data_IF_956580840553
#
_entry.id   IF_956580840553
#
_cell.length_a   1.000
_cell.length_b   1.000
_cell.length_c   1.000
_cell.angle_alpha   90.00
_cell.angle_beta   90.00
_cell.angle_gamma   90.00
#
_symmetry.space_group_name_H-M   'P 1'
#
loop_
_entity.id
_entity.type
_entity.pdbx_description
1 polymer ?
#
# COMPACT_ATOMS: atom_id res chain seq x y z
N UNK A 1 11.22 -22.84 11.26
CA UNK A 1 11.94 -21.39 10.74
C UNK A 1 10.80 -21.42 9.96
N UNK A 2 10.58 -20.21 9.69
CA UNK A 2 9.17 -19.89 8.94
C UNK A 2 9.66 -19.50 7.39
N UNK A 3 10.97 -18.74 7.21
CA UNK A 3 11.43 -18.56 5.73
C UNK A 3 12.84 -19.01 5.68
N UNK A 4 13.48 -18.90 4.46
CA UNK A 4 15.06 -19.19 3.94
C UNK A 4 15.74 -17.98 3.92
N UNK A 5 16.75 -17.80 4.71
CA UNK A 5 17.91 -16.62 4.48
C UNK A 5 18.30 -16.45 3.15
N UNK A 6 18.48 -15.40 2.77
CA UNK A 6 18.94 -15.17 1.03
C UNK A 6 20.72 -15.34 0.98
N UNK A 7 20.92 -16.11 0.22
CA UNK A 7 22.16 -16.15 -0.44
C UNK A 7 22.78 -17.71 0.12
N UNK A 8 22.03 -18.25 1.70
CA UNK A 8 22.92 -19.08 2.10
C UNK A 8 21.56 -20.31 1.90
N UNK A 9 21.10 -20.44 1.25
CA UNK A 9 19.84 -21.64 1.45
C UNK A 9 19.84 -22.21 -0.02
N UNK A 10 19.36 -23.78 -0.16
CA UNK A 10 19.50 -24.39 -1.20
C UNK A 10 18.68 -24.03 -2.42
N UNK A 11 19.11 -23.70 -3.43
CA UNK A 11 19.13 -22.56 -4.91
C UNK A 11 17.44 -23.08 -5.41
N UNK A 12 17.29 -24.14 -5.63
CA UNK A 12 15.81 -25.51 -5.74
C UNK A 12 14.89 -24.68 -4.40
N UNK A 13 14.74 -24.78 -3.57
CA UNK A 13 13.67 -24.14 -2.07
C UNK A 13 13.61 -22.92 -2.79
N UNK A 14 14.45 -22.29 -2.65
CA UNK A 14 14.86 -20.48 -3.11
C UNK A 14 13.97 -20.26 -4.17
N UNK A 15 14.68 -20.97 -5.00
CA UNK A 15 13.10 -20.57 -6.46
C UNK A 15 11.89 -21.08 -6.51
N UNK A 16 11.39 -22.27 -5.62
CA UNK A 16 10.43 -22.36 -5.04
C UNK A 16 9.45 -21.17 -4.34
N UNK A 17 10.31 -20.69 -3.63
CA UNK A 17 9.56 -19.85 -2.70
C UNK A 17 9.39 -18.52 -3.46
N UNK A 18 10.38 -18.43 -4.43
CA UNK A 18 10.18 -17.17 -5.43
C UNK A 18 8.93 -17.35 -5.81
N UNK A 19 8.78 -18.43 -6.71
CA UNK A 19 7.61 -18.76 -7.50
C UNK A 19 6.24 -18.41 -6.41
N UNK A 20 5.88 -19.26 -5.34
CA UNK A 20 4.45 -18.57 -4.86
C UNK A 20 4.65 -17.95 -4.16
N UNK A 21 5.75 -16.48 -3.57
CA UNK A 21 5.71 -14.96 -3.92
C UNK A 21 5.46 -14.38 -4.59
N UNK A 22 5.87 -14.50 -6.11
CA UNK A 22 5.50 -13.91 -6.76
C UNK A 22 3.99 -14.22 -7.45
N UNK A 23 3.29 -15.33 -7.42
CA UNK A 23 2.12 -15.80 -7.58
C UNK A 23 0.87 -15.30 -6.73
N UNK A 24 1.26 -15.46 -5.41
CA UNK A 24 0.87 -14.92 -3.96
C UNK A 24 0.72 -13.00 -4.58
N UNK A 25 1.30 -12.64 -5.19
CA UNK A 25 1.43 -10.98 -5.25
C UNK A 25 0.61 -10.68 -6.48
N UNK A 26 0.80 -11.26 -7.41
CA UNK A 26 0.09 -11.29 -8.73
C UNK A 26 -1.35 -11.58 -8.18
N UNK A 27 -1.81 -12.80 -8.19
CA UNK A 27 -3.10 -12.86 -7.23
C UNK A 27 -4.08 -11.66 -6.69
N UNK A 28 -2.70 -11.32 -5.57
CA UNK A 28 -3.53 -10.12 -5.20
C UNK A 28 -3.44 -8.68 -5.56
N UNK A 29 -2.56 -8.46 -6.92
CA UNK A 29 -2.68 -7.52 -7.47
C UNK A 29 -4.26 -7.18 -8.92
N UNK A 30 -4.09 -8.36 -9.04
CA UNK A 30 -5.45 -8.71 -9.69
C UNK A 30 -6.76 -8.59 -9.03
N UNK A 31 -6.79 -9.21 -8.37
CA UNK A 31 -7.96 -8.48 -6.82
C UNK A 31 -7.86 -7.36 -7.20
N UNK A 32 -6.43 -6.86 -6.30
CA UNK A 32 -6.84 -5.35 -5.96
C UNK A 32 -7.62 -4.36 -7.42
N UNK A 33 -7.04 -4.70 -8.78
CA UNK A 33 -7.58 -4.25 -9.64
C UNK A 33 -8.95 -4.12 -9.78
N UNK A 34 -9.72 -5.56 -10.16
CA UNK A 34 -11.04 -6.21 -9.87
C UNK A 34 -11.60 -5.32 -8.94
N UNK A 35 -11.34 -5.33 -8.07
CA UNK A 35 -11.90 -4.55 -6.46
C UNK A 35 -11.98 -2.87 -6.83
N UNK A 36 -10.68 -2.17 -7.02
CA UNK A 36 -11.09 -0.89 -7.12
C UNK A 36 -11.91 -0.78 -8.70
N UNK A 37 -11.95 -1.43 -9.64
CA UNK A 37 -13.19 -0.96 -11.06
C UNK A 37 -14.17 -1.47 -10.51
N UNK A 38 -14.43 -2.61 -9.71
CA UNK A 38 -15.90 -2.53 -9.13
C UNK A 38 -16.56 -1.83 -8.32
N UNK A 39 -15.66 -1.41 -7.31
CA UNK A 39 -15.20 0.11 -6.62
C UNK A 39 -16.12 1.25 -7.48
N UNK A 40 -15.39 1.61 -8.15
CA UNK A 40 -15.71 2.51 -8.97
C UNK A 40 -16.92 2.63 -9.75
N UNK A 41 -17.63 1.17 -10.38
CA UNK A 41 -18.68 1.54 -10.88
C UNK A 41 -19.83 1.30 -9.56
N UNK A 42 -19.58 0.63 -8.24
CA UNK A 42 -20.66 0.34 -7.47
C UNK A 42 -20.95 2.04 -7.34
N UNK A 43 -20.39 3.17 -7.10
CA UNK A 43 -20.77 4.39 -6.73
C UNK A 43 -22.38 4.95 -6.91
N UNK A 44 -22.82 4.69 -7.94
CA UNK A 44 -24.42 4.99 -8.08
C UNK A 44 -25.02 3.95 -8.04
N UNK A 45 -24.64 2.96 -7.03
CA UNK A 45 -25.88 1.95 -6.77
C UNK A 45 -26.18 1.86 -5.28
N UNK A 46 -24.49 1.90 -4.94
CA UNK A 46 -24.49 1.52 -3.17
C UNK A 46 -23.00 2.04 -2.73
N UNK A 47 -23.42 2.45 -1.93
CA UNK A 47 -22.24 3.68 -1.56
C UNK A 47 -21.23 2.80 -0.17
N UNK A 48 -22.39 2.08 0.49
CA UNK A 48 -21.57 0.92 1.53
C UNK A 48 -20.51 0.12 0.50
N UNK A 49 -20.95 -0.54 -0.56
CA UNK A 49 -20.53 -1.28 -1.07
C UNK A 49 -19.17 -0.72 -1.88
N UNK A 50 -19.36 0.35 -2.03
CA UNK A 50 -18.21 1.36 -3.22
C UNK A 50 -17.28 1.45 -1.34
N UNK A 51 -17.60 1.67 -0.91
CA UNK A 51 -16.72 2.03 -0.04
C UNK A 51 -15.68 1.04 0.32
N UNK A 52 -15.94 -0.55 0.67
CA UNK A 52 -16.33 -1.52 0.85
C UNK A 52 -14.93 -2.28 -0.08
N UNK A 53 -15.54 -2.24 -1.49
CA UNK A 53 -14.56 -2.84 -2.54
C UNK A 53 -13.58 -1.67 -2.59
N UNK A 54 -13.26 -0.71 -2.66
CA UNK A 54 -12.31 0.29 -2.28
C UNK A 54 -11.17 0.08 -1.19
N UNK A 55 -11.94 0.01 -0.12
CA UNK A 55 -11.07 -0.32 1.27
C UNK A 55 -10.52 -1.65 0.71
N UNK A 56 -10.98 -2.91 0.50
CA UNK A 56 -10.50 -4.39 -0.01
C UNK A 56 -9.43 -4.27 -0.84
N UNK A 57 -9.73 -3.49 -2.00
CA UNK A 57 -8.90 -2.94 -3.35
C UNK A 57 -7.63 -2.13 -2.52
N UNK A 58 -7.77 -1.61 -1.41
CA UNK A 58 -6.32 -0.79 -0.65
C UNK A 58 -5.12 -1.72 -0.35
N UNK A 59 -6.07 -2.49 0.65
CA UNK A 59 -5.62 -3.46 1.52
C UNK A 59 -4.97 -4.47 0.26
N UNK A 60 -5.43 -4.95 -1.07
CA UNK A 60 -5.08 -6.22 -1.74
C UNK A 60 -4.01 -5.89 -2.34
N UNK A 61 -3.85 -4.40 -2.61
CA UNK A 61 -2.77 -3.84 -3.27
C UNK A 61 -1.14 -3.71 -2.34
N UNK A 62 -1.75 -3.08 -1.24
CA UNK A 62 -0.39 -2.73 -0.41
C UNK A 62 0.41 -4.23 0.14
N UNK A 63 -0.95 -5.58 0.04
CA UNK A 63 -0.26 -6.56 0.52
C UNK A 63 0.31 -6.99 -0.78
N UNK A 64 -0.10 -7.00 -1.95
CA UNK A 64 0.82 -7.28 -3.33
C UNK A 64 2.11 -6.90 -3.27
N UNK A 65 1.89 -5.67 -3.19
CA UNK A 65 2.95 -4.36 -3.59
C UNK A 65 4.52 -4.81 -2.46
N UNK A 66 3.85 -4.90 -0.69
CA UNK A 66 4.83 -5.02 0.19
C UNK A 66 5.11 -6.70 0.34
N UNK A 67 4.40 -7.79 0.01
CA UNK A 67 4.72 -8.67 0.01
C UNK A 67 5.71 -9.00 -1.03
N UNK A 68 5.29 -8.71 -2.59
CA UNK A 68 6.62 -9.18 -3.47
C UNK A 68 8.41 -8.40 -2.95
N UNK A 69 8.44 -7.01 -2.19
CA UNK A 69 9.19 -6.49 -2.06
C UNK A 69 9.94 -7.16 -0.55
N UNK A 70 9.28 -8.47 0.29
CA UNK A 70 9.18 -8.55 1.51
C UNK A 70 11.02 -9.23 1.79
N UNK A 71 11.27 -9.64 0.53
CA UNK A 71 12.93 -10.52 0.74
C UNK A 71 13.71 -9.21 0.87
N UNK A 72 13.64 -8.16 0.18
CA UNK A 72 14.55 -6.81 -0.30
C UNK A 72 14.56 -6.62 1.64
N UNK A 73 13.12 -6.14 2.11
CA UNK A 73 13.07 -5.36 3.66
C UNK A 73 13.34 -6.52 4.45
N UNK A 74 13.43 -7.68 4.50
CA UNK A 74 13.68 -8.67 5.61
C UNK A 74 15.10 -9.69 5.40
N UNK A 75 15.62 -9.42 4.61
CA UNK A 75 17.10 -10.46 3.86
C UNK A 75 16.19 -12.17 4.19
N UNK A 76 15.35 -12.23 3.89
CA UNK A 76 14.85 -13.83 4.00
C UNK A 76 13.91 -14.01 3.03
N UNK A 77 13.47 -14.81 2.65
CA UNK A 77 12.28 -15.60 1.58
C UNK A 77 11.37 -16.77 2.60
N UNK A 78 10.29 -15.57 2.42
CA UNK A 78 9.00 -17.01 3.20
C UNK A 78 9.34 -18.16 2.27
N UNK A 79 9.12 -19.12 3.62
CA UNK A 79 8.53 -20.39 2.52
C UNK A 79 7.18 -20.85 2.00
N UNK A 80 7.25 -21.06 0.52
CA UNK A 80 5.87 -21.59 0.40
C UNK A 80 4.27 -21.52 0.62
N UNK A 81 4.78 -22.42 1.78
CA UNK A 81 3.47 -22.96 2.57
C UNK A 81 2.99 -21.66 3.31
N UNK A 82 4.16 -20.78 3.90
CA UNK A 82 3.58 -19.54 4.73
C UNK A 82 2.97 -18.11 3.77
N UNK A 83 3.52 -18.51 2.34
CA UNK A 83 3.22 -17.28 1.49
C UNK A 83 1.59 -17.60 1.26
N UNK A 84 1.37 -18.77 1.06
CA UNK A 84 0.09 -19.80 0.91
C UNK A 84 -0.99 -18.96 2.33
N UNK A 85 -0.36 -19.97 3.22
CA UNK A 85 -1.02 -19.87 4.62
C UNK A 85 -1.14 -17.88 4.78
N UNK A 86 -0.31 -17.42 4.29
CA UNK A 86 -0.73 -15.25 4.73
C UNK A 86 -1.58 -15.26 3.58
N UNK A 87 -1.91 -15.98 2.45
CA UNK A 87 -2.81 -15.57 1.55
C UNK A 87 -4.20 -15.76 1.71
N UNK A 88 -4.29 -17.20 2.78
CA UNK A 88 -5.22 -17.69 3.34
C UNK A 88 -5.87 -16.75 4.29
N UNK A 89 -5.08 -16.31 5.37
CA UNK A 89 -5.19 -15.20 6.41
C UNK A 89 -5.68 -14.38 5.68
N UNK A 90 -5.25 -13.83 4.87
CA UNK A 90 -6.08 -12.19 4.31
C UNK A 90 -7.36 -12.59 4.08
N UNK A 91 -7.52 -13.54 3.26
CA UNK A 91 -9.37 -13.90 2.60
C UNK A 91 -9.94 -14.15 3.67
N UNK A 92 -9.34 -14.72 4.61
CA UNK A 92 -10.10 -14.70 6.55
C UNK A 92 -10.66 -13.45 6.56
N UNK A 93 -9.21 -12.59 6.59
CA UNK A 93 -9.80 -11.32 6.75
C UNK A 93 -10.85 -10.23 6.11
N UNK A 94 -10.84 -10.84 4.60
CA UNK A 94 -11.74 -9.87 3.67
C UNK A 94 -13.10 -10.87 4.24
N UNK A 95 -13.54 -12.00 4.39
CA UNK A 95 -14.39 -12.17 4.40
C UNK A 95 -14.69 -11.82 5.68
N UNK A 96 -14.47 -11.61 6.61
CA UNK A 96 -14.66 -11.29 7.86
C UNK A 96 -15.17 -9.83 7.99
N UNK A 97 -14.20 -8.76 7.68
CA UNK A 97 -14.70 -7.62 7.03
C UNK A 97 -16.04 -7.11 6.39
N UNK A 98 -16.60 -8.74 5.36
CA UNK A 98 -17.58 -8.41 4.69
C UNK A 98 -18.87 -8.88 5.86
N UNK A 99 -18.42 -9.87 6.50
CA UNK A 99 -19.64 -10.73 7.58
C UNK A 99 -19.53 -9.50 8.81
N UNK A 100 -18.80 -8.45 8.95
CA UNK A 100 -18.72 -7.78 10.06
C UNK A 100 -17.89 -8.92 11.29
N UNK A 101 -17.34 -9.44 11.05
CA UNK A 101 -17.24 -10.67 12.17
C UNK A 101 -15.84 -9.83 12.71
N UNK A 102 -15.56 -9.50 14.32
CA UNK A 102 -14.48 -9.18 14.78
C UNK A 102 -13.25 -9.77 14.24
N UNK A 103 -11.92 -8.96 14.33
CA UNK A 103 -10.67 -9.91 14.67
C UNK A 103 -9.68 -10.71 13.34
N UNK A 104 -11.50 -10.97 12.61
CA UNK A 104 -10.27 -11.18 11.68
C UNK A 104 -8.69 -11.42 10.53
N UNK A 105 -8.76 -10.10 10.75
CA UNK A 105 -7.38 -9.98 10.30
C UNK A 105 -6.52 -9.95 11.26
N UNK A 106 -6.30 -10.59 12.42
CA UNK A 106 -5.51 -10.72 13.52
C UNK A 106 -4.78 -12.16 13.16
N UNK A 107 -4.87 -13.17 12.46
CA UNK A 107 -4.13 -14.36 11.74
C UNK A 107 -3.38 -13.63 10.68
N UNK A 108 -3.65 -12.53 9.74
CA UNK A 108 -3.18 -11.90 8.87
C UNK A 108 -2.13 -11.21 9.36
N UNK A 109 -2.81 -10.22 10.29
CA UNK A 109 -1.52 -9.73 10.89
C UNK A 109 -0.46 -10.04 11.61
N UNK A 110 -0.74 -11.16 12.56
CA UNK A 110 0.10 -11.76 13.61
C UNK A 110 1.25 -12.64 12.89
N UNK A 111 0.84 -13.39 11.33
CA UNK A 111 1.82 -14.07 10.38
C UNK A 111 2.47 -13.24 10.38
N UNK A 112 2.27 -12.31 9.22
CA UNK A 112 2.69 -11.10 8.79
C UNK A 112 3.84 -10.63 9.45
N UNK A 113 3.48 -10.32 10.88
CA UNK A 113 4.72 -9.47 11.87
C UNK A 113 5.91 -10.71 11.99
N UNK A 114 5.17 -11.77 12.06
CA UNK A 114 6.48 -12.96 12.48
C UNK A 114 7.07 -13.17 11.38
N UNK A 115 6.71 -12.93 9.93
CA UNK A 115 7.95 -12.66 9.23
C UNK A 115 8.74 -11.77 8.83
N UNK A 116 8.39 -10.28 9.41
CA UNK A 116 9.16 -9.46 9.06
C UNK A 116 10.38 -9.09 10.39
N UNK A 117 9.95 -9.87 11.62
CA UNK A 117 10.95 -10.57 12.69
C UNK A 117 12.51 -10.33 11.88
N UNK A 118 12.96 -11.37 11.22
CA UNK A 118 14.29 -10.93 10.60
C UNK A 118 14.85 -9.26 9.77
N UNK A 119 13.70 -8.68 9.62
CA UNK A 119 14.21 -7.43 8.80
C UNK A 119 14.32 -6.74 9.90
N UNK A 120 14.33 -6.74 11.09
CA UNK A 120 14.58 -5.58 12.49
C UNK A 120 16.30 -5.48 12.72
N UNK A 121 16.77 -5.83 11.54
CA UNK A 121 18.02 -5.53 11.65
C UNK A 121 19.30 -4.69 10.60
N UNK A 122 20.13 -3.51 10.86
CA UNK A 122 20.63 -2.84 9.64
C UNK A 122 19.44 -1.94 9.67
N UNK A 123 19.76 -1.39 7.72
CA UNK A 123 19.25 0.09 7.67
C UNK A 123 17.93 0.12 7.15
N UNK A 124 17.14 -1.47 7.28
CA UNK A 124 15.68 -1.59 6.91
C UNK A 124 14.85 -1.54 7.97
N UNK A 125 15.68 -2.01 9.62
CA UNK A 125 14.63 -2.12 11.04
C UNK A 125 13.85 -0.51 10.77
N UNK A 126 13.90 0.37 10.44
CA UNK A 126 13.24 1.31 10.99
C UNK A 126 12.44 1.57 10.30
N UNK A 127 12.19 1.43 8.80
CA UNK A 127 11.23 1.67 8.06
C UNK A 127 10.28 0.34 8.37
N UNK A 128 10.77 -0.48 8.38
CA UNK A 128 9.60 -2.31 8.84
C UNK A 128 9.13 -2.10 10.30
N UNK A 129 9.75 -1.14 11.35
CA UNK A 129 9.01 -0.89 12.49
C UNK A 129 7.49 0.05 12.49
N UNK A 130 7.51 0.88 11.19
CA UNK A 130 6.36 1.53 10.73
C UNK A 130 5.20 0.36 9.91
N UNK A 131 5.65 -0.55 9.28
CA UNK A 131 4.80 -1.59 8.49
C UNK A 131 4.28 -2.25 9.49
N UNK A 132 5.21 -3.30 10.67
CA UNK A 132 4.44 -3.83 11.52
C UNK A 132 3.68 -2.85 12.66
N UNK A 133 3.76 -1.56 12.63
CA UNK A 133 2.54 -0.74 13.69
C UNK A 133 1.87 -0.70 12.54
N UNK A 134 1.93 -0.56 11.20
CA UNK A 134 0.55 -0.84 10.45
C UNK A 134 -0.48 -2.10 10.57
N UNK A 135 0.28 -3.15 10.86
CA UNK A 135 0.08 -4.47 11.00
C UNK A 135 -0.66 -4.74 12.26
N UNK A 136 -0.06 -4.19 13.25
CA UNK A 136 -0.67 -4.39 14.53
C UNK A 136 -2.02 -3.25 14.59
N UNK A 137 -2.08 -2.88 13.95
CA UNK A 137 -3.40 -1.27 13.46
C UNK A 137 -4.13 -2.43 13.10
N UNK A 138 -4.13 -3.03 11.96
CA UNK A 138 -4.99 -3.95 11.13
C UNK A 138 -5.69 -4.89 11.65
N UNK A 139 -4.84 -5.35 13.03
CA UNK A 139 -5.46 -6.81 13.69
C UNK A 139 -6.62 -6.29 14.45
N UNK A 140 -6.65 -5.02 14.60
CA UNK A 140 -7.54 -4.42 15.61
C UNK A 140 -8.64 -3.38 14.80
N UNK A 141 -8.85 -3.30 13.44
CA UNK A 141 -9.63 -2.55 12.47
C UNK A 141 -10.66 -3.02 11.81
N UNK A 142 -11.86 -2.87 12.38
CA UNK A 142 -13.05 -2.57 11.75
C UNK A 142 -13.67 -1.74 10.71
N UNK A 143 -13.59 -0.67 10.97
CA UNK A 143 -14.09 0.44 9.91
C UNK A 143 -13.01 0.46 8.91
N UNK A 144 -13.83 1.44 7.70
CA UNK A 144 -12.66 1.35 6.21
C UNK A 144 -11.89 2.16 6.80
N UNK A 145 -11.93 3.30 7.34
CA UNK A 145 -11.17 4.34 7.32
C UNK A 145 -9.62 3.67 8.00
N UNK A 146 -9.95 2.86 9.18
CA UNK A 146 -9.27 2.51 10.37
C UNK A 146 -8.63 1.38 9.17
N UNK A 147 -9.12 0.40 8.69
CA UNK A 147 -8.17 -0.26 7.71
C UNK A 147 -7.73 0.30 6.67
N UNK A 148 -7.80 1.09 6.14
CA UNK A 148 -7.03 2.24 5.23
C UNK A 148 -5.56 2.95 5.93
N UNK A 149 -5.75 3.33 7.08
CA UNK A 149 -5.38 4.06 7.73
C UNK A 149 -4.40 3.14 8.30
N UNK A 150 -4.55 1.63 8.58
CA UNK A 150 -3.47 0.64 9.03
C UNK A 150 -2.53 0.56 8.06
N UNK A 151 -2.43 -0.93 7.64
CA UNK A 151 -1.03 -1.44 7.08
C UNK A 151 -1.13 -0.76 5.47
N UNK A 152 -1.88 -0.30 4.85
CA UNK A 152 -1.96 0.19 3.70
C UNK A 152 -1.18 1.48 3.70
N UNK A 153 -1.52 2.71 4.39
CA UNK A 153 -1.13 4.31 4.82
C UNK A 153 0.20 4.14 5.30
N UNK A 154 -0.12 2.87 6.61
CA UNK A 154 1.57 2.64 6.94
C UNK A 154 2.67 1.77 6.21
N UNK A 155 2.72 1.64 5.26
CA UNK A 155 3.19 0.89 3.85
C UNK A 155 3.83 1.67 3.13
N UNK A 156 2.24 3.13 2.80
CA UNK A 156 2.90 3.79 1.80
C UNK A 156 3.81 4.64 2.17
N UNK A 157 3.82 5.25 3.76
CA UNK A 157 4.50 6.31 4.08
C UNK A 157 6.16 5.57 4.32
N UNK A 158 6.43 4.03 5.05
CA UNK A 158 7.56 3.14 5.12
C UNK A 158 8.29 3.77 3.61
N UNK A 159 7.68 3.08 2.52
CA UNK A 159 7.98 3.36 1.41
C UNK A 159 8.85 4.81 0.85
N UNK A 160 7.73 5.48 0.97
CA UNK A 160 8.18 7.48 1.19
C UNK A 160 9.28 6.88 1.96
N UNK A 161 9.65 7.22 3.23
CA UNK A 161 10.57 7.40 3.94
C UNK A 161 11.85 6.33 3.50
N UNK A 162 11.83 5.02 2.92
CA UNK A 162 13.00 4.51 2.15
C UNK A 162 13.69 5.99 0.63
N UNK A 163 12.11 5.84 0.05
CA UNK A 163 12.75 6.45 -1.15
C UNK A 163 13.47 7.60 -1.09
N UNK A 164 12.77 8.82 0.09
CA UNK A 164 13.52 9.71 0.08
C UNK A 164 14.37 9.77 0.92
N UNK A 165 14.61 9.23 1.89
CA UNK A 165 15.85 9.12 2.10
C UNK A 165 17.40 8.43 1.05
N UNK A 166 16.98 7.54 0.86
CA UNK A 166 17.74 7.12 -0.75
C UNK A 166 18.50 8.27 -1.43
N UNK A 167 16.85 8.90 -2.11
CA UNK A 167 16.90 10.12 -2.76
C UNK A 167 17.88 11.44 -2.52
N UNK A 168 17.69 11.24 -1.22
CA UNK A 168 18.51 12.73 -0.64
C UNK A 168 20.36 11.88 -0.26
N UNK A 169 20.65 10.73 -0.24
CA UNK A 169 21.83 9.80 -0.08
C UNK A 169 21.11 9.73 1.61
N UNK A 170 20.45 9.94 2.56
CA UNK A 170 20.65 10.19 3.63
C UNK A 170 20.49 8.93 4.64
N UNK A 171 20.94 8.49 5.89
CA UNK A 171 20.55 7.42 6.80
C UNK A 171 19.20 7.76 7.69
N UNK A 172 18.15 6.80 7.35
CA UNK A 172 17.20 7.36 8.52
C UNK A 172 17.20 6.87 10.18
N UNK A 173 17.05 7.79 10.89
CA UNK A 173 17.78 8.39 11.82
C UNK A 173 16.84 7.31 12.87
N UNK A 174 17.16 6.83 13.67
CA UNK A 174 16.31 5.88 14.21
C UNK A 174 15.24 6.52 15.40
N UNK A 175 15.83 7.49 16.14
CA UNK A 175 14.78 8.11 16.81
C UNK A 175 13.58 8.89 16.07
N UNK A 176 13.58 8.80 15.06
CA UNK A 176 12.63 9.62 14.37
C UNK A 176 12.12 8.69 13.64
N UNK A 177 11.99 7.30 13.10
CA UNK A 177 11.52 6.41 13.11
C UNK A 177 10.50 5.69 13.83
N UNK A 178 11.32 5.55 15.10
CA UNK A 178 10.93 4.96 16.45
C UNK A 178 9.61 6.31 16.52
N UNK A 179 9.90 7.35 17.07
CA UNK A 179 8.90 8.00 17.34
C UNK A 179 7.90 8.09 16.39
N UNK A 180 7.93 8.65 15.42
CA UNK A 180 6.66 8.17 14.08
C UNK A 180 6.28 6.89 14.28
N UNK A 181 7.03 5.94 14.53
CA UNK A 181 5.76 4.74 14.75
C UNK A 181 5.21 4.60 16.23
N UNK A 182 5.38 5.35 17.09
CA UNK A 182 4.98 5.27 18.50
C UNK A 182 3.78 6.34 18.52
N UNK A 183 4.14 7.53 17.76
CA UNK A 183 3.14 8.73 17.35
C UNK A 183 1.57 7.98 16.58
N UNK A 184 2.10 6.94 15.66
CA UNK A 184 0.77 6.40 14.49
C UNK A 184 0.15 5.48 15.40
N UNK A 185 0.91 4.64 16.23
CA UNK A 185 0.12 3.44 16.74
C UNK A 185 -1.09 4.81 17.70
N UNK A 186 -0.29 5.68 18.63
CA UNK A 186 -0.92 6.36 19.48
C UNK A 186 -1.92 7.10 19.22
N UNK A 187 -2.18 8.02 17.83
CA UNK A 187 -2.76 8.73 16.87
C UNK A 187 -3.93 7.35 16.82
N UNK A 188 -3.74 6.95 16.10
CA UNK A 188 -4.59 5.21 15.19
C UNK A 188 -5.52 4.67 16.65
N UNK A 189 -5.07 4.77 17.71
CA UNK A 189 -5.70 3.91 19.01
C UNK A 189 -6.39 5.59 20.14
N UNK A 190 -5.76 6.23 19.87
CA UNK A 190 -6.40 7.59 20.31
C UNK A 190 -8.43 7.54 20.27
N UNK A 191 -8.93 8.27 21.38
CA UNK A 191 -10.12 8.57 21.04
C UNK A 191 -10.41 10.12 20.06
N UNK A 192 -9.68 10.66 19.35
CA UNK A 192 -9.62 12.17 19.38
C UNK A 192 -10.52 11.68 17.64
N UNK A 193 -10.99 12.60 17.18
CA UNK A 193 -12.20 12.42 16.30
C UNK A 193 -10.90 12.34 15.05
N UNK A 194 -11.77 10.91 14.23
CA UNK A 194 -10.43 10.34 12.69
C UNK A 194 -10.03 11.46 11.86
N UNK A 195 -10.86 12.65 11.41
CA UNK A 195 -10.59 13.81 10.78
C UNK A 195 -9.21 14.11 11.01
N UNK A 196 -8.77 14.39 12.59
CA UNK A 196 -7.91 14.98 13.39
C UNK A 196 -6.93 14.10 13.19
N UNK A 197 -7.28 12.62 13.59
CA UNK A 197 -5.90 11.47 13.79
C UNK A 197 -5.46 11.50 12.39
N UNK A 198 -6.45 11.44 11.57
CA UNK A 198 -5.40 11.40 10.21
C UNK A 198 -4.94 12.30 9.54
N UNK A 199 -5.46 13.49 9.89
CA UNK A 199 -4.68 15.02 9.31
C UNK A 199 -3.39 14.98 10.40
N UNK A 200 -3.47 14.32 11.95
CA UNK A 200 -1.81 14.76 12.56
C UNK A 200 -0.89 13.60 12.51
N UNK A 201 -1.58 12.10 12.04
CA UNK A 201 -0.48 11.26 11.33
C UNK A 201 0.28 11.71 9.82
N UNK A 202 -0.59 12.59 9.15
CA UNK A 202 0.30 12.92 8.23
C UNK A 202 1.20 14.38 8.61
N UNK A 203 0.42 14.88 9.23
CA UNK A 203 1.45 16.16 9.52
C UNK A 203 2.67 15.65 10.84
N UNK A 204 2.34 14.46 11.18
CA UNK A 204 3.76 14.05 12.52
C UNK A 204 5.03 13.29 10.87
N UNK A 205 4.27 12.93 10.37
CA UNK A 205 5.22 12.15 9.48
C UNK A 205 5.74 13.62 8.58
N UNK A 206 5.66 14.52 8.29
CA UNK A 206 5.87 14.72 7.44
C UNK A 206 7.10 15.86 8.10
N UNK A 207 7.00 16.56 9.43
CA UNK A 207 7.90 17.00 10.42
C UNK A 207 8.58 16.87 10.98
N UNK A 208 8.81 15.15 10.96
CA UNK A 208 9.70 14.12 11.61
C UNK A 208 10.51 13.74 10.00
N UNK A 209 10.01 13.66 9.11
CA UNK A 209 10.70 13.14 7.78
C UNK A 209 11.35 14.19 6.43
N UNK A 210 10.46 15.39 6.11
CA UNK A 210 10.06 16.41 5.60
C UNK A 210 9.86 15.82 4.02
N UNK A 211 10.26 16.90 3.16
CA UNK A 211 9.73 16.49 1.68
C UNK A 211 10.99 16.44 0.93
N UNK A 212 11.00 15.40 0.15
CA UNK A 212 11.97 15.51 -1.08
C UNK A 212 11.32 16.21 -1.98
N UNK A 213 11.88 17.53 -2.77
CA UNK A 213 11.61 17.99 -3.36
C UNK A 213 12.43 18.01 -4.85
N UNK A 214 11.67 17.41 -5.64
CA UNK A 214 12.60 17.48 -7.31
C UNK A 214 11.44 17.74 -8.59
N UNK A 215 12.04 17.84 -9.72
CA UNK A 215 11.09 17.77 -10.60
C UNK A 215 10.90 16.66 -11.28
N UNK A 216 10.81 14.92 -10.45
CA UNK A 216 10.62 13.93 -10.73
C UNK A 216 8.95 13.69 -10.69
N UNK A 217 8.19 13.27 -11.41
CA UNK A 217 6.80 12.32 -11.26
C UNK A 217 6.86 12.19 -9.67
N UNK A 218 7.48 11.18 -9.39
CA UNK A 218 7.50 10.50 -7.94
C UNK A 218 7.33 11.95 -6.66
N UNK A 219 8.42 13.29 -6.43
CA UNK A 219 8.30 14.21 -6.29
C UNK A 219 7.30 14.63 -5.80
N UNK A 220 6.87 15.65 -6.50
CA UNK A 220 5.26 16.28 -6.77
C UNK A 220 4.16 15.38 -6.27
N UNK A 221 4.21 14.14 -7.02
CA UNK A 221 2.72 13.63 -6.42
C UNK A 221 2.98 12.83 -5.16
N UNK A 222 3.95 12.31 -4.38
CA UNK A 222 4.35 11.91 -3.08
C UNK A 222 4.00 13.51 -2.24
N UNK A 223 4.32 14.73 -2.82
CA UNK A 223 3.97 16.05 -1.79
C UNK A 223 2.28 15.96 -2.03
N UNK A 224 1.74 15.58 -2.95
CA UNK A 224 0.57 15.82 -3.13
C UNK A 224 -0.40 15.10 -2.53
N UNK A 225 0.10 13.87 -2.64
CA UNK A 225 -0.52 12.43 -1.85
C UNK A 225 -0.48 12.67 -0.29
N UNK A 226 0.63 13.46 0.31
CA UNK A 226 1.06 13.48 1.68
C UNK A 226 0.25 15.17 2.18
N UNK A 227 -0.25 15.83 1.26
CA UNK A 227 -0.82 17.04 1.97
C UNK A 227 -2.19 16.72 1.86
N UNK A 228 -3.24 15.82 0.72
CA UNK A 228 -4.56 15.61 1.14
C UNK A 228 -4.89 15.39 2.28
N UNK A 229 -4.25 14.40 3.14
CA UNK A 229 -4.74 13.73 4.04
C UNK A 229 -4.60 15.00 5.42
N UNK A 230 -3.85 15.66 5.28
CA UNK A 230 -4.32 17.09 6.01
C UNK A 230 -5.25 17.70 6.04
N UNK A 231 -5.92 17.72 4.97
CA UNK A 231 -7.26 18.49 4.76
C UNK A 231 -8.57 17.44 5.52
N UNK A 232 -8.41 16.75 6.20
CA UNK A 232 -8.85 15.53 6.77
C UNK A 232 -10.16 16.45 7.40
N UNK A 233 -9.31 17.89 8.45
CA UNK A 233 -10.56 18.23 9.31
C UNK A 233 -11.57 19.09 8.60
N UNK A 234 -11.26 19.46 7.44
CA UNK A 234 -12.54 20.15 6.74
C UNK A 234 -13.96 19.00 6.25
N UNK A 235 -13.72 17.82 7.31
CA UNK A 235 -14.96 17.33 6.94
C UNK A 235 -15.51 17.66 8.47
N UNK A 236 -14.98 18.21 9.16
CA UNK A 236 -15.52 18.79 10.43
C UNK A 236 -16.36 20.18 9.96
N UNK A 237 -16.31 20.64 8.83
CA UNK A 237 -17.08 21.76 8.11
C UNK A 237 -18.25 21.13 7.06
N UNK A 238 -18.24 19.54 6.97
CA UNK A 238 -19.36 19.01 6.03
C UNK A 238 -18.55 18.07 4.74
N UNK A 239 -16.97 18.27 4.33
CA UNK A 239 -16.32 17.86 3.43
C UNK A 239 -16.14 16.14 3.79
N UNK A 240 -16.21 15.58 2.60
CA UNK A 240 -16.06 14.13 2.32
C UNK A 240 -14.71 13.68 3.38
N UNK A 241 -14.59 13.44 4.76
CA UNK A 241 -13.55 13.53 5.96
C UNK A 241 -12.75 12.38 5.25
N UNK A 242 -12.96 10.80 4.81
CA UNK A 242 -12.13 10.09 4.78
C UNK A 242 -11.48 9.81 2.67
N UNK A 243 -12.27 10.11 2.39
CA UNK A 243 -11.91 10.91 0.75
C UNK A 243 -10.48 11.40 0.78
N UNK A 244 -10.24 12.39 1.57
CA UNK A 244 -8.86 12.93 1.38
C UNK A 244 -7.75 11.65 1.95
N UNK A 245 -7.90 10.81 2.82
CA UNK A 245 -6.74 9.82 3.25
C UNK A 245 -7.14 9.10 1.95
N UNK A 246 -8.00 8.15 0.97
CA UNK A 246 -7.97 7.33 -0.09
C UNK A 246 -7.34 8.37 -1.37
N UNK A 247 -7.77 9.27 -1.20
CA UNK A 247 -7.66 10.40 -2.61
C UNK A 247 -5.77 10.62 -2.54
N UNK A 248 -5.35 10.80 -1.30
CA UNK A 248 -4.21 11.19 -0.71
C UNK A 248 -2.89 9.22 -1.47
N UNK A 249 -4.30 8.32 -0.82
CA UNK A 249 -2.76 7.08 -0.80
C UNK A 249 -3.00 7.01 -2.53
N UNK A 250 -4.41 7.20 -2.86
CA UNK A 250 -4.15 7.22 -4.71
C UNK A 250 -2.85 7.82 -5.74
N UNK A 251 -2.84 9.10 -5.19
CA UNK A 251 -2.05 9.95 -5.36
C UNK A 251 -0.24 9.01 -5.57
N UNK A 252 -0.14 8.83 -4.33
CA UNK A 252 0.65 8.45 -3.86
C UNK A 252 1.27 6.76 -4.81
N UNK A 253 -0.06 6.03 -4.89
CA UNK A 253 0.31 4.61 -5.45
C UNK A 253 0.61 5.16 -7.40
N UNK A 254 -0.02 6.03 -7.60
CA UNK A 254 0.34 6.65 -8.88
C UNK A 254 1.77 7.28 -9.20
N UNK A 255 2.53 7.63 -8.31
CA UNK A 255 3.37 8.31 -7.87
C UNK A 255 4.63 6.96 -7.68
N UNK A 256 4.48 6.20 -7.02
CA UNK A 256 5.22 5.63 -6.24
C UNK A 256 5.00 4.37 -6.86
N UNK A 257 3.86 3.12 -6.41
CA UNK A 257 3.71 1.82 -6.33
C UNK A 257 3.78 1.83 -7.75
N UNK A 258 2.99 1.67 -8.32
CA UNK A 258 2.26 1.74 -9.72
C UNK A 258 3.43 1.64 -11.00
N UNK A 259 4.05 3.17 -10.83
CA UNK A 259 5.20 2.98 -12.16
C UNK A 259 6.53 1.98 -11.91
N UNK A 260 6.69 1.49 -10.55
CA UNK A 260 7.83 1.02 -10.65
C UNK A 260 7.90 -0.77 -9.83
N UNK A 261 6.55 -1.04 -9.21
CA UNK A 261 6.64 -1.96 -8.53
C UNK A 261 5.50 -3.25 -9.36
N UNK A 262 4.42 -2.46 -9.83
CA UNK A 262 3.48 -3.38 -10.37
C UNK A 262 3.94 -4.14 -12.14
N UNK A 263 4.70 -3.58 -12.71
CA UNK A 263 5.72 -4.16 -14.05
C UNK A 263 6.55 -5.76 -12.85
N UNK A 264 6.88 -5.20 -11.64
CA UNK A 264 7.86 -6.10 -11.06
C UNK A 264 7.06 -7.15 -10.59
N UNK A 265 5.31 -7.38 -10.27
CA UNK A 265 4.69 -8.12 -10.01
C UNK A 265 4.46 -9.23 -10.90
N UNK A 266 4.03 -8.71 -12.29
CA UNK A 266 4.09 -9.24 -13.47
C UNK A 266 5.05 -9.89 -14.12
N UNK A 267 6.08 -9.54 -13.42
CA UNK A 267 7.77 -9.98 -14.34
C UNK A 267 7.54 -9.19 -15.70
N UNK A 268 7.24 -8.26 -15.45
CA UNK A 268 7.43 -7.52 -16.92
C UNK A 268 8.83 -6.26 -16.96
N UNK A 269 8.74 -6.07 -17.64
CA UNK A 269 10.04 -4.59 -18.27
C UNK A 269 9.05 -3.35 -17.72
N UNK A 270 10.08 -2.57 -16.83
CA UNK A 270 9.32 -1.17 -15.79
C UNK A 270 9.20 -0.52 -18.09
N UNK A 271 8.06 -0.04 -17.94
CA UNK A 271 7.74 0.52 -19.00
C UNK A 271 7.89 2.00 -18.81
N UNK A 272 8.67 2.61 -20.18
CA UNK A 272 8.50 4.35 -20.02
C UNK A 272 7.30 5.15 -19.54
N UNK A 273 7.04 5.58 -18.77
CA UNK A 273 5.88 6.27 -18.04
C UNK A 273 5.94 8.00 -18.58
N UNK A 274 4.73 8.26 -18.85
CA UNK A 274 4.32 9.56 -19.34
C UNK A 274 4.95 10.07 -18.19
N UNK A 275 5.39 11.61 -17.73
CA UNK A 275 5.65 12.11 -16.59
C UNK A 275 4.40 12.68 -16.01
N UNK A 276 3.46 12.76 -16.79
CA UNK A 276 2.44 13.61 -16.14
C UNK A 276 1.19 12.67 -15.34
N UNK A 277 1.80 10.87 -15.50
CA UNK A 277 0.69 9.96 -14.71
C UNK A 277 0.48 10.31 -13.52
N UNK A 278 1.01 10.60 -12.42
CA UNK A 278 0.69 10.83 -11.20
C UNK A 278 -0.48 12.50 -10.98
N UNK A 279 -0.31 13.27 -12.02
CA UNK A 279 -0.91 14.76 -12.41
C UNK A 279 -2.27 14.07 -12.56
N UNK A 280 -2.09 13.03 -13.34
CA UNK A 280 -3.97 12.61 -14.06
C UNK A 280 -4.62 11.81 -12.64
N UNK A 281 -3.67 11.20 -11.68
CA UNK A 281 -4.30 10.92 -10.49
C UNK A 281 -4.88 11.84 -9.94
N UNK A 282 -3.86 13.10 -9.56
CA UNK A 282 -4.50 14.09 -8.41
C UNK A 282 -5.43 14.77 -9.14
N UNK A 283 -5.54 15.24 -10.90
CA UNK A 283 -6.45 15.87 -10.97
C UNK A 283 -7.69 15.28 -11.16
N UNK A 284 -7.92 13.83 -11.27
CA UNK A 284 -9.39 12.56 -10.73
C UNK A 284 -9.61 13.13 -8.98
N UNK A 285 -8.77 13.32 -8.35
CA UNK A 285 -9.08 13.67 -6.99
C UNK A 285 -9.38 14.42 -6.74
N UNK A 286 -8.78 16.02 -7.45
CA UNK A 286 -9.30 17.18 -7.14
C UNK A 286 -10.96 17.27 -8.12
N UNK A 287 -10.97 16.65 -8.83
CA UNK A 287 -12.50 16.55 -9.84
C UNK A 287 -13.23 16.25 -8.57
N UNK A 288 -13.27 14.74 -7.34
CA UNK A 288 -13.67 14.71 -6.34
C UNK A 288 -14.02 15.46 -5.34
N UNK A 289 -13.19 16.38 -5.36
CA UNK A 289 -13.21 17.04 -4.02
C UNK A 289 -13.97 18.61 -4.39
N UNK A 290 -14.48 18.97 -5.54
CA UNK A 290 -15.49 19.72 -5.95
C UNK A 290 -17.05 19.25 -6.22
N UNK A 291 -17.27 19.49 -4.97
CA UNK A 291 -18.66 18.57 -4.68
C UNK A 291 -20.19 19.07 -5.79
N UNK A 292 -19.19 19.02 -7.40
CA UNK A 292 -20.37 19.17 -8.52
C UNK A 292 -20.95 18.07 -9.16
N UNK A 293 -22.13 17.78 -8.20
CA UNK A 293 -22.23 15.90 -8.55
C UNK A 293 -21.88 15.60 -10.03
N UNK A 294 -22.44 16.52 -11.33
CA UNK A 294 -21.49 15.82 -12.47
C UNK A 294 -19.86 15.77 -12.69
N UNK A 295 -19.31 15.89 -11.97
CA UNK A 295 -17.79 15.52 -11.91
C UNK A 295 -17.54 14.26 -11.47
N UNK A 296 -18.42 13.67 -10.60
CA UNK A 296 -18.23 12.50 -9.31
C UNK A 296 -18.23 11.29 -10.48
N UNK A 297 -18.97 10.88 -11.71
CA UNK A 297 -18.61 9.81 -12.45
C UNK A 297 -17.59 10.44 -13.67
N UNK A 298 -16.92 11.29 -14.08
CA UNK A 298 -15.91 11.97 -14.65
C UNK A 298 -14.77 11.79 -14.00
N UNK A 299 -14.54 12.13 -12.75
CA UNK A 299 -13.87 11.55 -12.15
C UNK A 299 -13.21 10.36 -11.32
N UNK A 300 -14.20 9.04 -11.65
CA UNK A 300 -14.54 8.00 -11.43
C UNK A 300 -13.76 7.30 -12.84
N UNK A 301 -14.64 7.80 -14.36
CA UNK A 301 -13.88 7.23 -15.56
C UNK A 301 -12.80 7.31 -15.76
N UNK A 302 -11.88 9.10 -15.40
CA UNK A 302 -10.02 8.93 -15.82
C UNK A 302 -9.78 7.90 -14.49
N UNK A 303 -10.40 7.43 -13.21
CA UNK A 303 -9.43 6.17 -12.57
C UNK A 303 -9.19 5.35 -13.16
N UNK A 304 -10.79 4.81 -13.75
CA UNK A 304 -11.00 3.66 -14.81
C UNK A 304 -9.70 3.54 -15.90
N UNK A 305 -10.05 4.74 -16.58
CA UNK A 305 -8.96 5.09 -17.86
C UNK A 305 -7.18 4.81 -17.61
N UNK A 306 -7.82 5.42 -16.62
CA UNK A 306 -5.57 5.28 -15.67
C UNK A 306 -5.56 3.94 -15.37
N UNK A 307 -6.25 3.05 -14.74
CA UNK A 307 -5.85 1.99 -14.48
C UNK A 307 -6.02 0.84 -15.57
N UNK A 308 -6.85 1.04 -16.57
CA UNK A 308 -6.88 0.33 -18.14
C UNK A 308 -5.72 0.84 -18.43
N UNK A 309 -5.15 1.77 -18.61
CA UNK A 309 -3.60 2.27 -19.22
C UNK A 309 -3.02 1.50 -18.66
N UNK A 310 -2.44 1.07 -17.28
CA UNK A 310 -1.19 0.97 -16.67
C UNK A 310 -1.51 -0.29 -16.72
N UNK A 311 -2.63 -1.20 -16.76
CA UNK A 311 -2.77 -2.50 -16.99
C UNK A 311 -2.03 -2.74 -17.79
N UNK A 312 -2.84 -2.28 -19.19
CA UNK A 312 -2.46 -2.70 -20.67
C UNK A 312 -1.14 -2.25 -21.11
N UNK A 313 -0.27 -1.01 -20.96
CA UNK A 313 1.00 -0.92 -20.73
C UNK A 313 2.17 -1.38 -20.45
N UNK A 314 1.88 -2.12 -18.61
CA UNK A 314 2.51 -3.10 -18.02
C UNK A 314 2.21 -4.72 -18.94
N UNK A 315 1.40 -5.20 -19.48
CA UNK A 315 0.95 -6.25 -19.91
C UNK A 315 1.84 -6.09 -21.32
N UNK A 316 1.59 -5.29 -22.22
CA UNK A 316 2.48 -4.86 -23.52
C UNK A 316 3.98 -5.36 -23.53
N UNK A 317 4.73 -4.62 -22.05
CA UNK A 317 5.90 -4.79 -21.85
C UNK A 317 6.45 -6.19 -21.89
N UNK A 318 7.68 -6.45 -22.34
CA UNK A 318 8.42 -7.79 -22.65
C UNK A 318 8.40 -8.81 -21.24
N UNK A 319 7.97 -9.91 -20.94
CA UNK A 319 8.28 -10.84 -19.90
C UNK A 319 9.93 -10.96 -19.35
N UNK A 320 10.11 -11.25 -18.30
CA UNK A 320 11.36 -11.58 -17.49
C UNK A 320 10.76 -13.17 -17.23
N UNK A 321 11.48 -13.90 -18.01
CA UNK A 321 11.23 -15.25 -17.69
C UNK A 321 12.00 -16.29 -16.52
N UNK A 322 11.30 -16.49 -15.43
CA UNK A 322 11.96 -17.09 -14.75
C UNK A 322 12.70 -18.68 -15.74
N UNK A 323 13.98 -18.49 -15.16
CA UNK A 323 15.02 -19.36 -15.79
C UNK A 323 14.34 -21.01 -15.46
N UNK A 324 14.78 -22.41 -15.97
CA UNK A 324 14.62 -23.60 -15.44
C UNK A 324 14.79 -23.55 -13.71
N UNK A 325 14.10 -24.28 -12.84
CA UNK A 325 14.24 -24.99 -11.45
C UNK A 325 15.97 -25.27 -11.50
N UNK A 326 16.73 -24.52 -10.32
CA UNK A 326 17.92 -25.33 -10.41
C UNK A 326 17.73 -27.05 -10.18
N UNK A 327 18.59 -27.74 -10.18
CA UNK A 327 18.81 -28.64 -9.76
C UNK A 327 18.81 -29.08 -8.29
N UNK A 328 18.63 -30.56 -7.77
CA UNK A 328 18.72 -31.11 -6.44
C UNK A 328 20.12 -30.21 -5.37
#
# INVERSE_FOLDING_TARGET
>A
MLWYPIGKSPPRRYFIANIALINVSKAFMVASFALFLSGLASVGYNVGLHVDLMTLGLLSFYFSVMYLQHPAFTNTMPKPAVSYALAAAFILGALGYAFKTPFLWLPFSALYIAIYAPGFRGQNALPNALVVAGLIALALAAEPWRLALSFPAASALSLIMRVDNSKRRKRIETWRALAFSAIYLALYFSPIQPAIAIAAIFAAFLALNGVYVSREPYSWGTIIGRALPLLSPLGLLGAPTFHFLYLGISVIMFSLCVPWFNPSVFLRRVPSWPPYLPGIAAAAAALRLVDLRPLLPLSALIYIGLGIYVAVKILREPSFPLGKPPPQ
#
